data_IF_128615626220
#
_entry.id   IF_128615626220
#
_cell.length_a   1.000
_cell.length_b   1.000
_cell.length_c   1.000
_cell.angle_alpha   90.00
_cell.angle_beta   90.00
_cell.angle_gamma   90.00
#
_symmetry.space_group_name_H-M   'P 1'
#
loop_
_entity.id
_entity.type
_entity.pdbx_description
1 polymer ?
#
# COMPACT_ATOMS: atom_id res chain seq x y z
N UNK A 1 1.89 -1.55 -10.46
CA UNK A 1 2.40 -0.71 -11.77
C UNK A 1 4.05 -0.73 -11.60
N UNK A 2 4.51 -1.12 -12.66
CA UNK A 2 6.11 -1.13 -12.84
C UNK A 2 6.33 -0.16 -13.68
N UNK A 3 7.00 0.40 -13.62
CA UNK A 3 8.22 1.17 -14.48
C UNK A 3 9.28 0.46 -14.97
N UNK A 4 9.63 -0.07 -15.52
CA UNK A 4 10.43 -1.20 -16.03
C UNK A 4 11.68 -0.25 -16.42
N UNK A 5 12.06 0.79 -17.28
CA UNK A 5 12.32 1.52 -17.90
C UNK A 5 12.30 2.82 -17.83
N UNK A 6 13.01 4.51 -17.41
CA UNK A 6 12.60 5.34 -17.61
C UNK A 6 13.21 5.77 -19.25
N UNK A 7 14.39 5.25 -19.77
CA UNK A 7 14.58 5.75 -21.00
C UNK A 7 14.87 4.44 -21.69
N UNK A 8 13.90 4.39 -23.20
CA UNK A 8 12.57 5.01 -22.92
C UNK A 8 11.86 4.50 -21.96
N UNK A 9 10.43 5.02 -21.74
CA UNK A 9 9.63 4.28 -20.86
C UNK A 9 9.41 3.32 -21.24
N UNK A 10 9.16 2.30 -20.28
CA UNK A 10 8.55 1.12 -20.34
C UNK A 10 7.75 0.44 -19.14
N UNK A 11 6.75 0.94 -19.37
CA UNK A 11 5.47 1.09 -18.04
C UNK A 11 4.29 -0.58 -18.40
N UNK A 12 3.91 -1.24 -17.20
CA UNK A 12 3.82 -2.06 -17.42
C UNK A 12 2.72 -2.50 -15.91
N UNK A 13 1.63 -2.71 -16.43
CA UNK A 13 0.46 -3.34 -15.09
C UNK A 13 0.85 -4.63 -14.74
N UNK A 14 0.53 -5.25 -13.49
CA UNK A 14 0.51 -6.28 -12.63
C UNK A 14 -0.38 -6.81 -11.68
N UNK A 15 -1.27 -8.07 -12.13
CA UNK A 15 -2.30 -8.31 -10.75
C UNK A 15 -1.75 -8.07 -9.57
N UNK A 16 -2.39 -7.79 -8.36
CA UNK A 16 -2.23 -7.59 -6.74
C UNK A 16 -2.97 -8.79 -6.14
N UNK A 17 -3.29 -8.24 -5.11
CA UNK A 17 -4.45 -9.31 -4.48
C UNK A 17 -5.45 -7.95 -3.95
N UNK A 18 -6.59 -8.79 -3.01
CA UNK A 18 -7.31 -8.14 -2.47
C UNK A 18 -7.26 -8.24 -0.71
N UNK A 19 -6.96 -6.76 -0.35
CA UNK A 19 -7.34 -6.87 1.01
C UNK A 19 -8.45 -7.08 2.09
N UNK A 20 -9.05 -7.46 3.19
CA UNK A 20 -10.18 -7.61 3.60
C UNK A 20 -9.92 -7.18 5.33
N UNK A 21 -11.06 -6.68 5.47
CA UNK A 21 -10.99 -6.54 7.34
C UNK A 21 -11.28 -7.85 7.79
N UNK A 22 -10.95 -8.29 9.04
CA UNK A 22 -11.61 -9.48 10.05
C UNK A 22 -12.72 -9.06 10.34
N UNK A 23 -13.27 -7.66 10.54
CA UNK A 23 -14.35 -7.51 11.66
C UNK A 23 -15.30 -7.10 10.55
N UNK A 24 -16.79 -7.10 10.39
CA UNK A 24 -17.77 -6.60 9.49
C UNK A 24 -17.91 -5.19 9.63
N UNK A 25 -17.96 -4.82 8.40
CA UNK A 25 -17.96 -3.41 8.26
C UNK A 25 -19.82 -2.76 8.58
N UNK A 26 -19.55 -1.94 9.55
CA UNK A 26 -20.51 -1.09 10.04
C UNK A 26 -19.95 0.18 9.74
N UNK A 27 -21.27 1.30 9.35
CA UNK A 27 -21.07 3.04 8.95
C UNK A 27 -20.61 3.78 10.38
N UNK A 28 -21.64 3.13 11.60
CA UNK A 28 -21.59 3.77 12.63
C UNK A 28 -20.92 3.43 13.65
N UNK A 29 -19.95 2.36 13.49
CA UNK A 29 -18.98 1.99 14.36
C UNK A 29 -17.67 3.02 14.54
N UNK A 30 -16.99 3.26 15.86
CA UNK A 30 -15.88 3.98 15.43
C UNK A 30 -14.85 2.74 15.74
N UNK A 31 -14.84 1.93 15.54
CA UNK A 31 -13.31 0.99 15.72
C UNK A 31 -13.22 0.66 13.92
N UNK A 32 -12.23 1.29 14.01
CA UNK A 32 -11.08 1.36 12.55
C UNK A 32 -10.93 -0.14 12.29
N UNK A 33 -10.84 -1.03 13.33
CA UNK A 33 -10.68 -2.13 12.43
C UNK A 33 -11.16 -3.05 11.06
N UNK A 34 -12.74 -2.56 11.38
CA UNK A 34 -13.55 -2.36 10.41
C UNK A 34 -13.71 -1.51 9.30
N UNK A 35 -12.98 -0.76 9.40
CA UNK A 35 -12.65 0.56 8.25
C UNK A 35 -11.67 0.61 7.58
N UNK A 36 -10.68 -0.13 7.87
CA UNK A 36 -9.26 0.28 7.59
C UNK A 36 -8.74 -1.11 7.10
N UNK A 37 -8.09 -1.67 5.54
CA UNK A 37 -7.77 -2.46 5.38
C UNK A 37 -6.47 -2.91 5.57
N UNK A 38 -6.29 -1.79 6.17
CA UNK A 38 -4.42 -1.69 6.08
C UNK A 38 -3.79 -3.00 7.14
N UNK A 39 -3.36 -3.95 6.62
CA UNK A 39 -1.99 -5.30 7.79
C UNK A 39 -1.74 -4.73 9.28
N UNK A 40 -1.23 -3.48 9.22
CA UNK A 40 -0.58 -3.22 10.26
C UNK A 40 -2.16 -3.15 11.73
N UNK A 41 -3.16 -2.53 10.98
CA UNK A 41 -4.35 -2.29 11.86
C UNK A 41 -4.83 -3.60 11.81
N UNK A 42 -4.96 -4.55 11.25
CA UNK A 42 -5.51 -6.01 11.40
C UNK A 42 -4.63 -7.08 11.91
N UNK A 43 -3.37 -6.86 12.10
CA UNK A 43 -2.66 -7.43 13.40
C UNK A 43 -3.28 -7.37 14.62
N UNK A 44 -3.83 -6.35 14.72
CA UNK A 44 -4.09 -5.90 16.56
C UNK A 44 -5.22 -6.79 16.99
N UNK A 45 -5.94 -7.34 16.01
CA UNK A 45 -7.19 -7.91 16.32
C UNK A 45 -6.48 -9.72 16.87
N UNK A 46 -7.31 -9.94 18.10
CA UNK A 46 -6.92 -11.11 18.82
C UNK A 46 -6.84 -12.34 18.13
N UNK A 47 -7.77 -12.26 16.69
CA UNK A 47 -8.19 -13.30 15.80
C UNK A 47 -6.95 -13.47 14.98
N UNK A 48 -6.22 -12.63 14.49
CA UNK A 48 -5.46 -12.46 13.42
C UNK A 48 -4.40 -13.36 13.41
N UNK A 49 -4.27 -14.24 14.33
CA UNK A 49 -3.82 -15.73 14.09
C UNK A 49 -3.89 -16.98 13.67
N UNK A 50 -5.39 -16.77 13.92
CA UNK A 50 -6.25 -18.10 13.35
C UNK A 50 -6.96 -17.14 11.65
N UNK A 51 -6.98 -16.22 11.89
CA UNK A 51 -7.78 -15.97 10.10
C UNK A 51 -6.55 -14.90 9.51
N UNK A 52 -5.45 -15.27 9.81
CA UNK A 52 -5.05 -14.15 8.49
C UNK A 52 -4.87 -14.37 7.56
N UNK A 53 -5.13 -15.75 6.76
CA UNK A 53 -5.47 -16.02 5.67
C UNK A 53 -6.80 -15.83 4.94
N UNK A 54 -7.53 -15.33 5.63
CA UNK A 54 -8.95 -14.50 5.21
C UNK A 54 -8.67 -13.53 5.10
N UNK A 55 -7.74 -12.50 5.42
CA UNK A 55 -7.67 -11.30 5.14
C UNK A 55 -6.85 -11.12 3.72
N UNK A 56 -6.54 -11.87 2.76
CA UNK A 56 -6.49 -11.44 1.56
C UNK A 56 -6.67 -12.62 0.80
N UNK A 57 -6.65 -12.05 -0.44
CA UNK A 57 -7.48 -12.86 -1.43
C UNK A 57 -6.58 -12.74 -2.29
N UNK A 58 -6.44 -13.72 -2.99
CA UNK A 58 -5.81 -13.85 -4.42
C UNK A 58 -7.37 -13.17 -5.43
N UNK A 59 -6.76 -12.85 -6.79
CA UNK A 59 -7.50 -12.33 -7.57
C UNK A 59 -8.53 -13.20 -8.17
N UNK A 60 -8.28 -14.56 -8.73
CA UNK A 60 -8.76 -16.05 -8.58
C UNK A 60 -9.98 -15.76 -7.68
N UNK A 61 -9.68 -16.18 -6.31
CA UNK A 61 -11.07 -15.44 -5.41
C UNK A 61 -11.56 -14.72 -5.04
N UNK A 62 -11.23 -13.75 -5.44
CA UNK A 62 -11.76 -12.31 -5.44
C UNK A 62 -13.11 -12.43 -6.51
N UNK A 63 -12.55 -12.99 -7.88
CA UNK A 63 -13.39 -13.47 -9.03
C UNK A 63 -14.74 -14.18 -9.02
N UNK A 64 -14.19 -15.23 -7.99
CA UNK A 64 -15.14 -16.23 -7.96
C UNK A 64 -16.10 -15.58 -7.06
N UNK A 65 -15.86 -14.71 -5.84
CA UNK A 65 -16.53 -14.32 -5.35
C UNK A 65 -17.47 -13.39 -6.00
N UNK A 66 -16.98 -12.61 -6.50
CA UNK A 66 -17.97 -11.61 -7.67
C UNK A 66 -18.73 -12.21 -8.49
N UNK A 67 -18.18 -13.39 -8.86
CA UNK A 67 -19.35 -14.19 -10.00
C UNK A 67 -20.19 -15.12 -8.95
N UNK A 68 -19.74 -15.52 -7.81
CA UNK A 68 -20.96 -16.26 -7.07
C UNK A 68 -22.18 -15.40 -6.64
N UNK A 69 -21.60 -14.01 -5.86
CA UNK A 69 -21.95 -13.36 -5.12
C UNK A 69 -22.96 -12.10 -6.01
N UNK A 70 -22.53 -11.51 -6.73
CA UNK A 70 -22.66 -10.20 -7.48
C UNK A 70 -23.11 -10.14 -8.37
N UNK A 71 -22.64 -11.28 -9.54
CA UNK A 71 -23.08 -11.07 -10.71
C UNK A 71 -24.28 -10.89 -11.48
N UNK A 72 -25.03 -12.40 -11.16
CA UNK A 72 -26.59 -11.91 -11.43
C UNK A 72 -27.57 -10.56 -10.52
N UNK A 73 -27.12 -10.28 -9.57
CA UNK A 73 -28.17 -9.52 -8.32
C UNK A 73 -27.15 -8.00 -9.27
N UNK A 74 -26.38 -8.52 -9.42
CA UNK A 74 -25.42 -6.48 -10.24
C UNK A 74 -25.51 -6.53 -11.76
N UNK A 75 -26.09 -7.36 -12.58
CA UNK A 75 -25.85 -7.68 -13.84
C UNK A 75 -24.62 -7.46 -14.47
N UNK A 76 -23.35 -8.06 -13.65
CA UNK A 76 -22.50 -7.71 -13.93
C UNK A 76 -21.52 -8.96 -15.06
N UNK A 77 -20.91 -8.69 -15.67
CA UNK A 77 -19.83 -9.68 -17.13
C UNK A 77 -19.47 -10.67 -16.13
N UNK A 78 -19.49 -11.85 -16.53
CA UNK A 78 -19.12 -13.21 -16.28
C UNK A 78 -17.00 -12.34 -16.74
N UNK A 79 -16.99 -13.26 -15.27
CA UNK A 79 -15.37 -12.71 -14.86
C UNK A 79 -14.79 -10.92 -14.87
N UNK A 80 -15.88 -10.29 -13.88
CA UNK A 80 -15.95 -9.04 -13.85
C UNK A 80 -14.11 -8.70 -13.50
N UNK A 81 -13.98 -9.17 -12.94
CA UNK A 81 -12.61 -8.57 -11.68
C UNK A 81 -11.61 -8.58 -13.05
N UNK A 82 -11.18 -9.94 -14.14
CA UNK A 82 -9.93 -9.76 -14.80
C UNK A 82 -10.72 -8.94 -16.16
N UNK A 83 -12.13 -8.75 -16.46
CA UNK A 83 -12.34 -7.83 -17.64
C UNK A 83 -12.38 -6.31 -17.31
N UNK A 84 -13.59 -6.15 -16.74
CA UNK A 84 -13.76 -4.74 -16.77
C UNK A 84 -12.94 -3.80 -15.84
N UNK A 85 -12.70 -4.39 -14.14
CA UNK A 85 -12.23 -4.16 -13.10
C UNK A 85 -10.68 -4.61 -13.49
N UNK A 86 -9.91 -5.33 -14.13
CA UNK A 86 -9.03 -5.00 -14.60
C UNK A 86 -8.66 -3.82 -15.78
N UNK A 87 -9.69 -3.77 -16.92
CA UNK A 87 -9.04 -2.71 -17.78
C UNK A 87 -8.98 -1.30 -17.23
N UNK A 88 -10.24 -0.98 -16.27
CA UNK A 88 -10.14 -0.12 -15.49
C UNK A 88 -9.54 0.48 -14.66
N UNK A 89 -8.75 -0.44 -13.94
CA UNK A 89 -7.53 -0.51 -13.09
C UNK A 89 -6.35 0.47 -14.24
N UNK A 90 -5.93 -0.44 -15.60
CA UNK A 90 -5.03 -0.10 -16.53
C UNK A 90 -5.40 1.25 -16.74
N UNK A 91 -6.38 1.51 -17.19
CA UNK A 91 -6.52 2.71 -18.14
C UNK A 91 -5.92 4.12 -17.05
N UNK A 92 -6.53 3.99 -15.03
CA UNK A 92 -6.55 4.68 -14.55
C UNK A 92 -4.82 5.02 -14.08
N UNK A 93 -4.17 3.66 -14.05
CA UNK A 93 -2.61 3.62 -14.04
C UNK A 93 -2.05 4.14 -15.18
N UNK A 94 -2.92 4.32 -16.56
CA UNK A 94 -1.59 4.62 -17.37
C UNK A 94 -2.22 6.56 -17.08
N UNK A 95 -3.36 6.59 -16.91
CA UNK A 95 -3.59 8.02 -16.80
C UNK A 95 -2.87 8.74 -15.92
N UNK A 96 -2.46 8.18 -14.53
CA UNK A 96 -1.72 8.54 -13.70
C UNK A 96 -0.07 8.72 -13.65
N UNK A 97 0.37 7.57 -14.52
CA UNK A 97 1.85 7.92 -15.49
C UNK A 97 1.65 9.55 -16.14
N UNK A 98 1.14 9.23 -16.83
CA UNK A 98 1.15 9.94 -18.07
C UNK A 98 1.00 11.45 -17.85
N UNK A 99 0.00 11.57 -16.60
CA UNK A 99 0.05 13.25 -15.92
C UNK A 99 0.86 13.57 -15.55
N UNK A 100 1.79 12.59 -14.60
CA UNK A 100 3.42 12.74 -14.12
C UNK A 100 5.00 12.79 -15.01
N UNK A 101 4.13 11.99 -16.17
CA UNK A 101 5.34 11.55 -17.15
C UNK A 101 6.47 12.35 -17.42
N UNK A 102 6.53 13.93 -17.51
CA UNK A 102 7.30 14.96 -17.62
C UNK A 102 7.58 15.50 -16.73
N UNK A 103 7.36 15.04 -15.48
CA UNK A 103 8.24 15.47 -13.83
C UNK A 103 8.88 14.64 -13.28
N UNK A 104 9.08 13.24 -14.09
CA UNK A 104 9.82 12.27 -13.81
C UNK A 104 11.20 12.31 -14.69
N UNK A 105 12.03 11.78 -13.42
CA UNK A 105 13.49 11.85 -13.75
C UNK A 105 13.96 10.24 -14.89
N UNK A 106 14.51 11.38 -16.11
CA UNK A 106 14.79 10.01 -16.99
C UNK A 106 16.56 9.62 -16.90
N UNK A 107 16.43 8.72 -16.26
CA UNK A 107 17.67 8.36 -16.27
C UNK A 107 17.56 6.41 -16.70
N UNK A 108 19.20 6.37 -17.35
CA UNK A 108 19.05 4.83 -17.22
C UNK A 108 19.53 4.24 -16.35
N UNK A 109 18.85 2.94 -16.31
CA UNK A 109 18.91 1.79 -15.03
C UNK A 109 17.57 2.39 -14.13
N UNK A 110 16.86 3.25 -14.09
CA UNK A 110 16.41 3.85 -13.82
C UNK A 110 14.65 2.95 -13.38
N UNK A 111 14.41 2.12 -13.12
CA UNK A 111 12.56 1.37 -12.85
C UNK A 111 12.52 1.69 -11.15
N UNK A 112 11.38 1.40 -11.03
CA UNK A 112 10.39 1.45 -10.24
C UNK A 112 9.13 0.18 -9.65
N UNK A 113 8.91 -0.13 -8.99
CA UNK A 113 7.50 -0.91 -8.40
C UNK A 113 6.96 -0.23 -7.72
N UNK A 114 5.46 0.10 -8.13
CA UNK A 114 4.80 1.43 -7.51
C UNK A 114 3.16 0.40 -7.61
N UNK A 115 2.66 0.16 -5.91
CA UNK A 115 1.63 -0.35 -5.14
C UNK A 115 0.79 1.38 -5.67
N UNK A 116 -0.27 0.31 -6.05
CA UNK A 116 -1.55 1.15 -6.22
C UNK A 116 -2.80 0.46 -5.95
N UNK A 117 -3.55 1.75 -4.45
CA UNK A 117 -4.60 0.93 -3.85
C UNK A 117 -5.93 1.06 -4.49
N UNK A 118 -6.69 0.57 -4.86
CA UNK A 118 -8.07 0.47 -5.65
C UNK A 118 -8.94 0.31 -4.34
N UNK A 119 -10.06 0.29 -4.61
CA UNK A 119 -11.71 0.18 -3.59
C UNK A 119 -12.64 0.31 -4.73
N UNK A 120 -13.68 -0.89 -4.39
CA UNK A 120 -14.53 -0.93 -5.34
C UNK A 120 -15.86 -0.77 -4.24
N UNK A 121 -16.65 0.51 -4.54
CA UNK A 121 -17.98 0.75 -4.32
C UNK A 121 -19.09 -0.06 -4.34
N UNK A 122 -20.79 -0.09 -3.34
CA UNK A 122 -21.36 -0.43 -4.04
C UNK A 122 -22.19 -0.82 -4.90
N UNK A 123 -21.58 0.21 -6.05
CA UNK A 123 -22.14 0.38 -7.73
C UNK A 123 -21.20 -0.48 -8.51
N UNK A 124 -20.07 -1.09 -8.08
CA UNK A 124 -18.93 -1.92 -8.58
C UNK A 124 -18.22 -0.44 -9.59
N UNK A 125 -18.05 0.98 -9.03
CA UNK A 125 -17.18 1.63 -9.13
C UNK A 125 -15.88 1.52 -8.91
N UNK A 126 -14.92 1.52 -9.31
CA UNK A 126 -13.31 1.81 -8.86
C UNK A 126 -12.62 2.89 -8.99
N UNK A 127 -12.45 2.89 -8.08
CA UNK A 127 -11.79 4.63 -6.90
C UNK A 127 -10.44 3.82 -6.72
N UNK A 128 -9.43 4.65 -7.44
CA UNK A 128 -7.62 4.69 -6.34
C UNK A 128 -7.73 5.25 -5.80
N UNK A 129 -7.39 4.60 -4.51
CA UNK A 129 -7.28 5.91 -3.16
C UNK A 129 -5.76 6.61 -3.35
N UNK A 130 -4.58 5.40 -3.62
CA UNK A 130 -3.45 5.97 -3.53
C UNK A 130 -2.54 5.11 -4.53
N UNK A 131 -1.04 5.65 -4.48
CA UNK A 131 -0.08 5.31 -4.99
C UNK A 131 1.30 5.21 -4.44
N UNK A 132 2.24 4.02 -3.87
CA UNK A 132 3.10 3.62 -2.87
C UNK A 132 4.04 3.62 -3.53
N UNK A 133 5.67 3.95 -3.80
CA UNK A 133 6.52 4.12 -4.39
C UNK A 133 7.03 2.68 -3.23
N UNK A 134 7.00 2.52 -2.33
CA UNK A 134 7.21 1.22 -1.52
C UNK A 134 5.98 0.32 -0.83
N UNK A 135 5.51 -0.23 -1.65
CA UNK A 135 4.94 -1.49 -1.47
C UNK A 135 5.41 -2.23 -0.20
N UNK A 136 4.36 -2.90 0.53
CA UNK A 136 4.76 -3.77 1.12
C UNK A 136 4.73 -5.02 0.59
N UNK A 137 6.37 -5.67 0.54
CA UNK A 137 6.39 -7.51 0.25
C UNK A 137 6.74 -8.04 1.17
N UNK A 138 5.81 -8.19 2.19
CA UNK A 138 5.36 -9.29 3.69
C UNK A 138 5.50 -10.06 2.84
N UNK A 139 5.53 -11.74 3.41
CA UNK A 139 4.57 -12.95 2.87
C UNK A 139 3.78 -13.57 4.38
N UNK A 140 3.51 -13.11 4.49
CA UNK A 140 2.51 -13.31 6.15
C UNK A 140 1.31 -14.24 5.83
N UNK A 141 1.02 -14.24 4.97
CA UNK A 141 -0.58 -15.21 4.94
C UNK A 141 0.07 -16.43 3.85
N UNK A 142 -0.44 -17.27 3.12
CA UNK A 142 -0.28 -17.91 1.58
C UNK A 142 -0.54 -17.68 0.19
N UNK A 143 -1.47 -16.78 0.48
CA UNK A 143 -1.74 -16.24 -0.67
C UNK A 143 -0.44 -14.91 -1.40
N UNK A 144 -0.02 -14.11 -0.01
CA UNK A 144 1.26 -13.23 -0.59
C UNK A 144 2.59 -14.27 -0.57
N UNK A 145 2.87 -15.40 -0.14
CA UNK A 145 4.08 -16.24 -0.45
C UNK A 145 3.62 -16.70 -1.39
N UNK A 146 3.02 -16.94 -2.46
CA UNK A 146 2.48 -17.25 -3.45
C UNK A 146 2.58 -15.90 -4.97
N UNK A 147 1.61 -14.57 -4.03
CA UNK A 147 1.97 -14.06 -5.26
C UNK A 147 3.35 -13.05 -5.18
N UNK A 148 4.16 -12.67 -3.80
CA UNK A 148 4.43 -12.02 -4.03
C UNK A 148 6.39 -11.92 -4.83
N UNK A 149 6.47 -13.26 -4.33
CA UNK A 149 8.08 -13.97 -4.71
C UNK A 149 8.14 -13.44 -6.42
N UNK A 150 6.87 -14.03 -7.36
CA UNK A 150 6.68 -13.84 -8.48
C UNK A 150 6.82 -12.44 -8.88
N UNK A 151 5.89 -11.36 -8.46
CA UNK A 151 6.03 -9.76 -8.95
C UNK A 151 7.51 -9.65 -8.68
N UNK A 152 8.62 -9.64 -7.56
CA UNK A 152 9.67 -9.21 -7.54
C UNK A 152 10.75 -9.88 -8.86
N UNK A 153 10.53 -10.96 -8.49
CA UNK A 153 11.45 -11.82 -9.10
C UNK A 153 11.40 -11.08 -11.21
N UNK A 154 9.77 -11.41 -11.48
CA UNK A 154 9.31 -10.55 -12.56
C UNK A 154 9.91 -9.36 -13.47
N UNK A 155 9.36 -8.25 -11.80
CA UNK A 155 10.05 -6.93 -11.74
C UNK A 155 11.85 -6.73 -12.58
N UNK A 156 12.38 -7.41 -11.66
CA UNK A 156 13.60 -7.54 -11.77
C UNK A 156 14.16 -8.06 -13.20
N UNK A 157 13.55 -8.90 -13.49
CA UNK A 157 14.30 -9.71 -14.81
C UNK A 157 13.77 -8.37 -15.81
N UNK A 158 12.58 -7.65 -15.71
CA UNK A 158 12.03 -6.70 -16.71
C UNK A 158 13.13 -5.54 -16.53
N UNK A 159 13.40 -5.17 -15.68
CA UNK A 159 14.15 -4.52 -15.34
C UNK A 159 15.38 -4.24 -15.84
N UNK A 160 16.22 -5.53 -15.39
CA UNK A 160 17.59 -5.52 -15.51
C UNK A 160 17.71 -5.90 -17.54
N UNK A 161 16.48 -6.74 -18.02
CA UNK A 161 16.34 -6.94 -19.65
C UNK A 161 16.49 -5.46 -20.19
N UNK A 162 15.21 -4.66 -19.64
CA UNK A 162 14.91 -3.24 -20.52
C UNK A 162 16.06 -2.51 -20.18
N UNK A 163 17.08 -2.73 -19.22
CA UNK A 163 18.12 -1.69 -18.64
C UNK A 163 19.37 -2.10 -19.79
N UNK A 164 19.58 -3.49 -19.75
CA UNK A 164 20.62 -3.76 -21.24
C UNK A 164 20.21 -3.32 -22.56
N UNK A 165 19.31 -3.79 -22.95
CA UNK A 165 18.83 -3.52 -23.95
C UNK A 165 18.37 -1.70 -24.27
N UNK A 166 18.39 -1.06 -23.25
CA UNK A 166 18.87 0.52 -23.09
C UNK A 166 19.78 0.77 -23.52
N UNK A 167 20.91 0.18 -22.91
CA UNK A 167 22.03 0.56 -22.83
C UNK A 167 22.91 0.34 -24.20
N UNK A 168 22.59 -0.81 -24.91
CA UNK A 168 22.79 -1.68 -26.02
C UNK A 168 22.17 -0.74 -26.98
N UNK A 169 21.14 0.38 -26.96
CA UNK A 169 20.57 0.85 -28.11
C UNK A 169 19.55 -0.01 -29.26
N UNK A 170 19.11 -1.43 -28.27
CA UNK A 170 18.34 -2.43 -29.08
C UNK A 170 16.89 -1.88 -28.61
N UNK A 171 15.77 -2.73 -29.64
CA UNK A 171 14.26 -2.15 -29.78
C UNK A 171 14.41 -2.34 -28.25
N UNK A 172 12.98 -2.07 -27.82
CA UNK A 172 12.57 -2.59 -26.46
C UNK A 172 11.40 -4.09 -26.34
N UNK A 173 11.42 -4.22 -27.60
CA UNK A 173 10.05 -5.47 -27.71
C UNK A 173 11.11 -6.39 -29.02
N UNK A 174 10.71 -7.43 -28.66
CA UNK A 174 9.80 -8.26 -27.81
C UNK A 174 10.90 -8.48 -26.42
N UNK A 175 10.13 -8.39 -25.32
CA UNK A 175 10.72 -8.59 -23.97
C UNK A 175 11.01 -10.09 -23.83
N UNK A 176 11.92 -10.56 -23.30
CA UNK A 176 12.05 -12.17 -23.33
C UNK A 176 11.70 -12.10 -21.75
N UNK A 177 11.87 -11.35 -20.63
CA UNK A 177 11.42 -11.47 -19.32
C UNK A 177 9.77 -11.13 -19.30
N UNK A 178 8.89 -11.10 -19.88
CA UNK A 178 7.84 -10.65 -19.86
C UNK A 178 6.81 -11.71 -19.39
N UNK A 179 6.31 -11.81 -18.48
CA UNK A 179 5.37 -13.24 -18.09
C UNK A 179 3.75 -12.21 -17.63
N UNK A 180 3.69 -12.06 -16.83
CA UNK A 180 2.04 -11.67 -15.93
C UNK A 180 1.62 -10.11 -15.86
N UNK A 181 3.15 -9.42 -16.19
CA UNK A 181 2.95 -8.36 -16.58
C UNK A 181 2.50 -8.01 -18.10
N UNK A 182 1.66 -7.26 -17.88
CA UNK A 182 0.85 -6.56 -19.24
C UNK A 182 1.29 -4.93 -19.85
N UNK A 183 1.57 -4.53 -20.86
CA UNK A 183 2.18 -3.57 -21.43
C UNK A 183 1.63 -2.56 -21.32
N UNK A 184 1.28 -1.09 -20.61
CA UNK A 184 0.83 -0.27 -20.51
C UNK A 184 0.96 0.82 -21.14
N UNK A 185 2.30 1.08 -21.64
CA UNK A 185 3.41 2.45 -22.08
C UNK A 185 4.54 1.98 -23.02
N UNK A 186 4.91 2.10 -24.08
CA UNK A 186 6.09 1.99 -24.50
C UNK A 186 6.41 3.02 -25.30
N UNK A 187 7.64 4.31 -24.91
CA UNK A 187 7.66 5.18 -24.84
C UNK A 187 8.84 5.12 -26.45
N UNK A 188 9.22 4.31 -26.73
CA UNK A 188 10.25 3.90 -27.97
C UNK A 188 8.99 4.50 -29.22
N UNK A 189 7.87 4.17 -29.02
CA UNK A 189 6.73 4.52 -30.09
C UNK A 189 6.04 5.85 -29.99
N UNK A 190 5.97 6.02 -28.61
CA UNK A 190 4.99 7.02 -28.50
C UNK A 190 5.39 8.11 -28.61
N UNK A 191 6.75 8.20 -28.05
CA UNK A 191 7.33 9.77 -28.12
C UNK A 191 8.27 9.80 -29.33
N UNK A 192 8.18 9.23 -30.67
CA UNK A 192 8.08 9.28 -31.84
C UNK A 192 7.25 10.45 -32.63
N UNK A 193 6.26 11.12 -32.18
CA UNK A 193 5.54 11.69 -32.67
C UNK A 193 6.65 13.44 -33.08
N UNK A 194 6.96 13.74 -34.37
CA UNK A 194 7.93 14.62 -34.96
C UNK A 194 8.06 15.74 -34.67
N UNK A 195 9.02 15.86 -33.18
CA UNK A 195 9.59 17.42 -33.17
C UNK A 195 9.99 17.80 -34.49
N UNK A 196 8.92 18.31 -34.68
CA UNK A 196 9.88 19.76 -35.96
C UNK A 196 10.87 20.88 -35.42
N UNK A 197 11.87 20.36 -35.97
CA UNK A 197 12.87 21.49 -35.91
C UNK A 197 13.36 22.20 -34.45
N UNK A 198 14.10 21.32 -33.89
CA UNK A 198 15.53 21.79 -33.09
C UNK A 198 16.75 21.21 -32.98
N UNK A 199 17.39 20.94 -34.01
CA UNK A 199 18.73 20.66 -33.65
C UNK A 199 19.78 21.04 -32.00
N UNK A 200 19.33 20.82 -31.49
CA UNK A 200 20.71 20.85 -30.37
C UNK A 200 22.02 19.68 -30.59
N UNK A 201 23.02 20.60 -30.62
CA UNK A 201 24.31 19.75 -30.19
C UNK A 201 24.14 18.85 -29.36
N UNK A 202 24.98 17.08 -29.62
CA UNK A 202 25.46 16.63 -28.69
C UNK A 202 26.64 17.15 -27.60
N UNK A 203 25.68 17.56 -25.97
CA UNK A 203 26.20 17.69 -25.10
C UNK A 203 28.07 16.63 -25.17
N UNK A 204 29.12 17.15 -25.39
CA UNK A 204 30.23 16.45 -25.24
C UNK A 204 30.29 16.57 -23.62
N UNK A 205 30.59 15.47 -22.66
CA UNK A 205 30.59 15.11 -21.68
C UNK A 205 32.54 15.80 -21.13
N UNK A 206 33.05 16.19 -20.41
CA UNK A 206 34.26 16.44 -20.21
C UNK A 206 34.90 15.52 -19.63
N UNK A 207 35.83 14.72 -20.37
CA UNK A 207 36.93 14.09 -20.12
C UNK A 207 37.94 14.66 -18.72
N UNK A 208 37.41 14.20 -17.70
CA UNK A 208 38.52 14.61 -16.29
C UNK A 208 40.09 13.73 -16.53
N UNK A 209 40.83 14.60 -17.76
CA UNK A 209 42.74 14.10 -17.68
C UNK A 209 43.43 14.75 -16.17
N UNK A 210 43.74 13.84 -15.25
CA UNK A 210 44.48 13.92 -14.62
C UNK A 210 45.55 13.93 -14.64
N UNK A 211 46.59 14.98 -14.43
CA UNK A 211 48.26 15.01 -13.84
C UNK A 211 48.69 16.30 -13.77
N UNK A 212 48.97 16.22 -12.18
CA UNK A 212 50.52 17.01 -11.57
C UNK A 212 50.36 18.51 -11.47
N UNK A 213 50.47 18.97 -10.03
CA UNK A 213 51.57 18.90 -9.09
C UNK A 213 51.07 19.77 -7.84
N UNK A 214 52.33 18.94 -7.07
CA UNK A 214 52.49 19.30 -5.36
C UNK A 214 52.40 20.69 -5.23
N UNK A 215 52.09 21.06 -4.06
CA UNK A 215 52.64 21.81 -2.38
C UNK A 215 52.53 21.39 -1.52
N UNK A 216 53.87 21.11 -0.64
CA UNK A 216 53.81 20.74 0.97
C UNK A 216 53.20 21.01 2.12
N UNK A 217 52.68 20.14 3.18
CA UNK A 217 53.03 20.26 4.36
C UNK A 217 53.35 19.35 5.15
N UNK A 218 53.62 20.42 5.98
CA UNK A 218 54.81 19.88 6.95
C UNK A 218 54.49 19.16 8.56
N UNK A 219 54.43 18.56 8.76
CA UNK A 219 54.30 17.84 10.14
C UNK A 219 54.60 18.46 11.25
N UNK A 220 54.09 19.03 12.69
CA UNK A 220 54.55 19.05 14.08
C UNK A 220 53.56 18.69 14.84
N UNK A 221 53.88 17.58 15.61
CA UNK A 221 53.10 17.37 16.51
C UNK A 221 52.75 17.77 18.11
N UNK A 222 52.06 17.94 18.89
CA UNK A 222 52.51 17.66 20.52
C UNK A 222 50.90 17.62 21.07
N UNK A 223 50.78 16.55 22.09
CA UNK A 223 50.05 16.47 22.77
C UNK A 223 49.77 17.02 24.39
N UNK A 224 48.59 17.10 24.60
CA UNK A 224 47.53 17.09 26.30
C UNK A 224 48.56 17.92 27.35
N UNK A 225 47.55 18.45 27.96
CA UNK A 225 47.59 18.55 29.40
C UNK A 225 46.30 19.07 29.49
N UNK A 226 46.33 18.97 31.14
CA UNK A 226 44.72 19.13 31.88
C UNK A 226 44.80 20.12 33.37
N UNK A 227 44.09 21.07 33.60
CA UNK A 227 43.20 20.84 34.66
C UNK A 227 42.67 22.03 35.30
N UNK A 228 41.57 22.63 35.94
CA UNK A 228 41.21 23.54 37.13
C UNK A 228 41.12 24.54 36.97
N UNK A 229 39.81 25.73 37.36
CA UNK A 229 38.80 26.21 37.72
C UNK A 229 39.31 26.98 38.55
N UNK A 230 38.43 28.46 38.64
CA UNK A 230 37.41 29.11 39.51
C UNK A 230 36.40 30.29 38.88
N UNK A 231 35.13 30.33 38.91
CA UNK A 231 33.73 30.23 39.77
C UNK A 231 34.14 31.95 39.33
N UNK A 232 32.40 32.38 39.37
CA UNK A 232 31.66 33.59 39.81
C UNK A 232 31.17 33.73 38.23
N UNK A 233 29.25 34.30 38.76
CA UNK A 233 28.23 33.80 39.57
C UNK A 233 27.10 34.13 38.91
N UNK A 234 26.22 33.79 39.35
CA UNK A 234 24.59 33.46 38.71
C UNK A 234 23.52 34.83 38.80
N UNK A 235 22.51 35.05 39.00
CA UNK A 235 21.46 33.87 38.14
C UNK A 235 20.48 35.01 37.47
N UNK A 236 19.24 33.82 36.49
CA UNK A 236 17.68 33.77 36.27
C UNK A 236 17.22 35.09 35.87
N UNK A 237 15.94 34.58 35.05
CA UNK A 237 14.57 34.90 35.20
C UNK A 237 13.93 33.83 34.02
N UNK A 238 13.18 32.50 34.69
CA UNK A 238 11.93 32.27 34.53
C UNK A 238 10.63 33.09 34.42
N UNK A 239 10.20 32.87 33.41
CA UNK A 239 8.60 33.13 33.15
C UNK A 239 7.82 32.22 32.54
N UNK A 240 6.41 31.32 32.84
CA UNK A 240 5.36 30.97 32.38
C UNK A 240 4.48 31.32 32.30
N UNK A 241 3.29 31.45 31.55
CA UNK A 241 1.93 31.30 31.04
C UNK A 241 0.84 32.40 31.51
N UNK A 242 0.02 32.86 30.77
CA UNK A 242 -1.70 33.18 31.02
C UNK A 242 -2.08 33.25 29.23
N UNK A 243 -3.17 32.58 28.84
CA UNK A 243 -4.35 32.29 28.74
C UNK A 243 -5.39 33.16 28.21
N UNK A 244 -6.24 33.26 27.59
CA UNK A 244 -7.88 33.67 27.19
C UNK A 244 -7.41 34.35 25.83
N UNK A 245 -8.28 34.64 24.95
CA UNK A 245 -9.39 34.40 24.75
C UNK A 245 -10.36 34.19 23.66
N UNK A 246 -11.43 33.70 23.09
CA UNK A 246 -12.05 33.30 21.88
C UNK A 246 -13.06 33.88 21.68
N UNK A 247 -13.66 34.44 20.59
CA UNK A 247 -14.84 35.15 20.36
C UNK A 247 -16.23 33.99 20.31
N UNK A 248 -16.78 34.36 21.02
CA UNK A 248 -18.39 34.01 20.52
C UNK A 248 -18.85 35.01 19.70
N UNK A 249 -19.67 33.31 18.79
CA UNK A 249 -20.96 34.02 17.87
C UNK A 249 -22.56 32.84 17.93
N UNK A 250 -22.80 33.82 17.72
CA UNK A 250 -25.02 33.09 18.26
C UNK A 250 -25.45 32.09 17.91
N UNK A 251 -25.99 31.58 18.61
CA UNK A 251 -26.97 30.52 18.58
C UNK A 251 -28.26 31.46 17.92
N UNK A 252 -28.69 30.97 17.47
CA UNK A 252 -30.41 31.35 16.46
C UNK A 252 -31.26 30.14 16.73
N UNK A 253 -32.46 30.28 17.72
CA UNK A 253 -33.06 29.44 18.18
C UNK A 253 -34.55 30.37 17.39
N UNK A 254 -35.34 29.25 16.18
CA UNK A 254 -36.96 29.74 16.13
C UNK A 254 -37.22 28.53 15.35
N UNK A 255 -38.65 27.75 15.61
CA UNK A 255 -39.00 28.07 16.44
C UNK A 255 -39.90 26.91 16.48
N UNK A 256 -41.01 25.84 17.45
CA UNK A 256 -42.10 25.09 16.87
C UNK A 256 -43.07 25.51 16.25
N UNK A 257 -43.96 24.70 15.43
CA UNK A 257 -44.96 24.11 15.10
C UNK A 257 -45.86 23.10 14.65
N UNK A 258 -46.24 22.72 15.65
CA UNK A 258 -47.21 21.22 16.17
C UNK A 258 -48.62 21.23 15.09
N UNK A 259 -48.96 19.80 15.19
CA UNK A 259 -50.26 19.79 14.59
C UNK A 259 -50.24 18.83 12.98
N UNK A 260 -50.37 17.49 12.83
CA UNK A 260 -51.13 16.62 13.90
C UNK A 260 -51.34 15.44 13.13
N UNK A 261 -51.55 14.75 14.25
CA UNK A 261 -52.11 13.18 13.72
C UNK A 261 -53.48 12.59 13.19
N UNK A 262 -52.97 11.59 12.74
CA UNK A 262 -54.65 10.15 12.60
C UNK A 262 -53.96 8.95 12.58
N UNK A 263 -54.45 8.58 13.71
CA UNK A 263 -53.92 6.94 13.37
C UNK A 263 -55.15 5.92 12.77
N UNK A 264 -55.02 3.99 12.99
CA UNK A 264 -55.97 3.38 12.96
C UNK A 264 -55.25 2.49 11.29
N UNK A 265 -55.10 1.32 11.45
CA UNK A 265 -55.67 -0.06 12.43
C UNK A 265 -54.89 -1.12 12.40
N UNK A 266 -54.45 -1.75 13.39
CA UNK A 266 -54.32 -3.36 13.66
C UNK A 266 -55.06 -4.83 12.97
N UNK A 267 -54.31 -5.74 12.31
CA UNK A 267 -54.69 -6.81 12.86
C UNK A 267 -53.12 -8.19 12.78
N UNK A 268 -54.17 -9.14 13.87
CA UNK A 268 -53.51 -10.06 14.17
C UNK A 268 -53.27 -11.56 13.11
N UNK A 269 -52.64 -12.14 13.41
CA UNK A 269 -52.51 -13.38 13.75
C UNK A 269 -51.06 -14.39 12.94
N UNK A 270 -50.30 -15.23 13.66
CA UNK A 270 -50.28 -16.31 14.34
C UNK A 270 -50.03 -17.62 13.37
N UNK A 271 -48.51 -17.68 13.82
CA UNK A 271 -48.52 -19.60 14.06
C UNK A 271 -47.06 -19.85 14.55
N UNK A 272 -47.46 -20.85 15.38
CA UNK A 272 -45.72 -21.53 15.66
C UNK A 272 -45.60 -22.62 15.01
N UNK A 273 -43.67 -22.86 15.19
CA UNK A 273 -43.54 -24.51 15.83
C UNK A 273 -42.24 -24.09 14.77
N UNK A 274 -40.92 -24.72 16.10
CA UNK A 274 -40.83 -25.60 17.10
C UNK A 274 -39.44 -25.65 17.19
N UNK A 275 -38.65 -25.92 18.17
CA UNK A 275 -37.50 -26.32 19.02
C UNK A 275 -37.94 -28.09 18.91
N UNK A 276 -36.45 -29.05 18.75
CA UNK A 276 -36.80 -30.05 20.11
C UNK A 276 -35.26 -30.20 20.67
N UNK A 277 -35.33 -29.82 22.27
CA UNK A 277 -34.23 -29.76 23.04
C UNK A 277 -34.23 -31.37 23.35
N UNK A 278 -32.31 -32.14 23.41
CA UNK A 278 -32.08 -33.48 23.42
C UNK A 278 -31.05 -33.36 24.04
N UNK A 279 -30.79 -33.63 25.66
CA UNK A 279 -30.13 -34.76 26.31
C UNK A 279 -28.82 -34.54 26.36
N UNK A 280 -28.43 -34.05 27.78
CA UNK A 280 -27.38 -34.27 28.33
C UNK A 280 -26.56 -35.08 28.29
N UNK A 281 -24.96 -35.45 27.40
CA UNK A 281 -23.67 -36.30 28.44
C UNK A 281 -22.47 -35.67 28.31
N UNK A 282 -22.21 -35.90 29.69
CA UNK A 282 -20.74 -35.42 30.37
C UNK A 282 -19.85 -36.48 30.23
N UNK A 283 -18.93 -36.27 29.47
CA UNK A 283 -17.54 -36.75 29.36
C UNK A 283 -16.32 -36.11 29.38
N UNK A 284 -15.56 -35.88 31.00
CA UNK A 284 -14.09 -35.64 30.73
C UNK A 284 -13.05 -35.85 30.07
N UNK A 285 -12.24 -35.66 29.53
CA UNK A 285 -10.74 -35.77 29.38
C UNK A 285 -9.52 -35.04 28.95
N UNK A 286 -8.75 -34.86 28.99
CA UNK A 286 -7.87 -34.17 29.48
C UNK A 286 -7.47 -32.79 28.72
N UNK A 287 -6.98 -31.27 29.42
CA UNK A 287 -5.83 -30.83 29.01
C UNK A 287 -4.48 -30.81 28.44
N UNK A 288 -4.11 -30.78 27.32
CA UNK A 288 -2.63 -30.94 27.01
C UNK A 288 -2.23 -29.38 27.14
N UNK A 289 -1.13 -29.38 27.59
CA UNK A 289 -0.34 -27.65 28.28
C UNK A 289 0.27 -27.72 26.45
N UNK A 290 0.99 -26.63 26.59
CA UNK A 290 1.59 -25.92 25.41
C UNK A 290 3.24 -26.79 25.12
N UNK A 291 3.09 -26.98 23.79
CA UNK A 291 4.68 -28.26 23.70
C UNK A 291 5.50 -27.06 23.77
N UNK A 292 6.82 -27.78 23.90
CA UNK A 292 8.39 -26.88 24.47
C UNK A 292 8.75 -26.07 22.83
N UNK A 293 7.61 -25.70 22.11
CA UNK A 293 8.24 -24.56 20.66
C UNK A 293 7.66 -23.03 21.19
N UNK A 294 6.76 -23.76 22.10
CA UNK A 294 6.28 -22.32 22.86
C UNK A 294 7.01 -21.77 23.64
N UNK A 295 7.81 -22.29 23.80
CA UNK A 295 8.89 -22.05 25.42
C UNK A 295 10.07 -21.31 24.60
N UNK A 296 10.59 -21.59 23.57
CA UNK A 296 11.81 -20.69 23.16
C UNK A 296 11.47 -19.47 21.80
N UNK A 297 10.40 -19.32 21.46
CA UNK A 297 9.80 -18.06 20.95
C UNK A 297 9.45 -16.58 21.74
N UNK A 298 8.88 -17.05 23.53
CA UNK A 298 9.00 -15.85 24.68
C UNK A 298 10.37 -15.83 24.68
N UNK A 299 11.46 -15.97 24.91
CA UNK A 299 12.41 -16.08 25.39
C UNK A 299 13.59 -15.49 24.17
N UNK A 300 13.20 -15.37 22.93
CA UNK A 300 13.80 -14.62 21.73
C UNK A 300 13.13 -12.83 22.18
N UNK A 301 11.85 -13.15 22.44
CA UNK A 301 11.31 -12.03 22.27
C UNK A 301 11.61 -11.13 23.47
N UNK A 302 12.48 -11.16 24.86
CA UNK A 302 12.27 -10.73 25.59
C UNK A 302 14.55 -10.19 25.53
N UNK A 303 14.56 -10.89 25.11
CA UNK A 303 16.66 -10.57 24.64
C UNK A 303 16.72 -9.42 24.06
N UNK A 304 15.71 -8.68 23.71
CA UNK A 304 15.95 -7.38 22.38
C UNK A 304 15.41 -6.33 23.06
N UNK A 305 15.15 -5.93 23.96
CA UNK A 305 14.95 -4.40 24.90
C UNK A 305 16.11 -4.63 25.63
N UNK A 306 17.60 -4.03 25.40
CA UNK A 306 18.23 -3.53 26.24
C UNK A 306 19.90 -3.58 25.55
N UNK A 307 20.41 -2.75 25.26
CA UNK A 307 21.54 -2.43 25.18
C UNK A 307 21.40 -1.01 23.62
#
# INVERSE_FOLDING_TARGET
>A
MLIACAMPYMVFFGHGYARLTLSLYNPHSSDLSGHLTNQFMQKKSPLYMLLKDSTVWSMEHLNRYINDKFRKSKGLPRDWVFTTFTKRMQQIMSHCFLAVKSKLECKLGYFDLIGCDFLIDENFKVWLLEMNSNPALHTNCEVLKEVIPGVVMETLDLALETCQKSLHSQKMLPLQSQRRFVLLYNGETTDLWPRLGSSRPPIRLPYANSNHARSTCEISSSSLTSTRVTIADRPAARKSMSSRTAPICASRKSRLSDSGGVSIEESETSVCSGLPEGSRDAAREPSLGPTEEEREEEQRSTSHRGS
#
